data_IF_971972086429
#
_entry.id   IF_971972086429
#
_cell.length_a   1.000
_cell.length_b   1.000
_cell.length_c   1.000
_cell.angle_alpha   90.00
_cell.angle_beta   90.00
_cell.angle_gamma   90.00
#
_symmetry.space_group_name_H-M   'P 1'
#
loop_
_entity.id
_entity.type
_entity.pdbx_description
1 polymer ?
#
# COMPACT_ATOMS: atom_id res chain seq x y z
N UNK A 1 7.29 -4.77 -8.89
CA UNK A 1 6.81 -6.04 -9.40
C UNK A 1 6.38 -7.27 -8.67
N UNK A 2 6.95 -7.37 -8.11
CA UNK A 2 7.00 -8.28 -7.03
C UNK A 2 5.84 -7.85 -5.77
N UNK A 3 5.60 -7.28 -5.36
CA UNK A 3 4.46 -6.63 -4.81
C UNK A 3 3.52 -6.64 -5.58
N UNK A 4 3.40 -5.97 -6.30
CA UNK A 4 2.08 -5.91 -7.38
C UNK A 4 1.63 -7.37 -7.59
N UNK A 5 2.50 -8.53 -7.71
CA UNK A 5 2.32 -10.07 -8.62
C UNK A 5 1.47 -10.57 -6.71
N UNK A 6 2.00 -10.56 -5.42
CA UNK A 6 1.40 -10.45 -4.66
C UNK A 6 0.21 -9.91 -4.41
N UNK A 7 -0.21 -8.73 -4.18
CA UNK A 7 -1.64 -8.35 -4.64
C UNK A 7 -2.54 -8.96 -5.28
N UNK A 8 -2.23 -8.73 -6.78
CA UNK A 8 -2.93 -9.62 -8.05
C UNK A 8 -3.66 -11.22 -7.15
N UNK A 9 -2.38 -11.81 -6.87
CA UNK A 9 -3.03 -13.24 -6.28
C UNK A 9 -4.11 -12.86 -5.25
N UNK A 10 -3.43 -12.15 -3.93
CA UNK A 10 -4.34 -12.24 -2.82
C UNK A 10 -5.75 -11.63 -3.55
N UNK A 11 -5.99 -11.34 -4.29
CA UNK A 11 -7.54 -10.38 -4.58
C UNK A 11 -7.95 -11.42 -6.20
N UNK A 12 -7.06 -12.06 -6.09
CA UNK A 12 -7.76 -12.65 -7.50
C UNK A 12 -8.07 -12.02 -8.73
N UNK A 13 -7.09 -11.30 -8.81
CA UNK A 13 -6.17 -10.44 -9.89
C UNK A 13 -7.89 -9.29 -10.29
N UNK A 14 -8.39 -8.97 -9.23
CA UNK A 14 -8.61 -7.71 -9.19
C UNK A 14 -7.92 -6.36 -8.84
N UNK A 15 -7.78 -5.56 -9.50
CA UNK A 15 -6.82 -3.97 -9.42
C UNK A 15 -7.82 -2.74 -7.97
N UNK A 16 -9.32 -3.54 -8.03
CA UNK A 16 -9.98 -2.96 -6.83
C UNK A 16 -10.73 -3.69 -6.05
N UNK A 17 -11.13 -3.74 -5.06
CA UNK A 17 -12.05 -4.12 -3.88
C UNK A 17 -12.71 -3.27 -3.36
N UNK A 18 -13.16 -1.71 -3.69
CA UNK A 18 -14.02 -0.92 -3.88
C UNK A 18 -14.93 -1.34 -4.98
N UNK A 19 -16.69 -1.24 -4.44
CA UNK A 19 -17.43 -1.68 -5.64
C UNK A 19 -17.52 -0.01 -6.64
N UNK A 20 -16.30 0.09 -7.34
CA UNK A 20 -16.05 1.12 -8.08
C UNK A 20 -16.78 1.63 -9.42
N UNK A 21 -17.41 0.22 -10.26
CA UNK A 21 -17.74 -0.12 -11.77
C UNK A 21 -17.11 0.68 -12.13
N UNK A 22 -17.48 1.41 -13.34
CA UNK A 22 -17.03 1.92 -14.52
C UNK A 22 -16.36 3.63 -14.08
N UNK A 23 -15.66 3.58 -13.47
CA UNK A 23 -15.48 5.17 -13.34
C UNK A 23 -14.47 6.21 -14.64
N UNK A 24 -14.47 7.24 -14.45
CA UNK A 24 -14.42 8.05 -16.21
C UNK A 24 -13.09 8.35 -15.35
N UNK A 25 -13.02 9.26 -14.36
CA UNK A 25 -11.68 9.48 -13.81
C UNK A 25 -11.02 8.81 -12.34
N UNK A 26 -9.33 8.22 -12.98
CA UNK A 26 -8.71 7.16 -11.77
C UNK A 26 -7.41 7.96 -11.38
N UNK A 27 -7.35 7.89 -10.07
CA UNK A 27 -6.34 8.48 -9.78
C UNK A 27 -5.37 7.63 -8.93
N UNK A 28 -3.96 7.23 -9.48
CA UNK A 28 -3.32 6.15 -8.65
C UNK A 28 -1.82 6.77 -7.69
N UNK A 29 -2.22 7.66 -6.75
CA UNK A 29 -1.85 8.03 -5.79
C UNK A 29 -0.07 7.37 -5.69
N UNK A 30 0.98 8.15 -5.71
CA UNK A 30 2.52 7.05 -5.27
C UNK A 30 2.41 5.92 -5.98
N UNK A 31 2.37 5.90 -7.81
CA UNK A 31 2.58 5.33 -8.47
C UNK A 31 3.50 4.00 -8.56
N UNK A 32 4.57 5.28 -8.38
CA UNK A 32 6.21 4.08 -8.50
C UNK A 32 6.47 3.92 -9.60
N UNK A 33 6.51 2.38 -10.14
CA UNK A 33 6.63 2.20 -11.39
C UNK A 33 5.10 2.42 -12.22
N UNK A 34 4.33 2.64 -11.85
CA UNK A 34 3.11 2.62 -12.78
C UNK A 34 2.25 1.48 -13.39
N UNK A 35 3.07 0.41 -12.87
CA UNK A 35 2.28 -1.12 -13.28
C UNK A 35 0.58 -1.49 -13.12
N UNK A 36 0.50 -0.48 -11.62
CA UNK A 36 -1.07 -0.70 -11.33
C UNK A 36 -2.17 0.13 -12.34
N UNK A 37 -1.51 1.45 -12.52
CA UNK A 37 -2.10 2.37 -13.01
C UNK A 37 -2.28 1.65 -14.71
N UNK A 38 -1.46 1.54 -15.06
CA UNK A 38 -1.55 0.73 -16.33
C UNK A 38 -2.02 -0.33 -16.74
N UNK A 39 -1.93 -1.24 -15.96
CA UNK A 39 -3.10 -2.94 -15.65
C UNK A 39 -4.51 -2.30 -15.88
N UNK A 40 -4.65 -1.13 -14.75
CA UNK A 40 -6.22 -0.65 -14.97
C UNK A 40 -6.59 0.12 -16.00
N UNK A 41 -5.82 0.69 -16.62
CA UNK A 41 -6.54 1.39 -17.74
C UNK A 41 -6.89 0.76 -18.85
N UNK A 42 -5.56 -0.65 -19.27
CA UNK A 42 -6.01 -1.56 -20.28
C UNK A 42 -7.36 -2.39 -19.92
N UNK A 43 -7.63 -2.40 -18.31
CA UNK A 43 -9.04 -3.13 -18.40
C UNK A 43 -10.05 -2.09 -18.50
N UNK A 44 -9.95 -1.43 -18.29
CA UNK A 44 -11.12 0.17 -18.22
C UNK A 44 -10.87 0.86 -19.60
N UNK A 45 -10.64 0.52 -20.56
CA UNK A 45 -10.56 1.47 -21.68
C UNK A 45 -10.95 3.00 -21.98
N UNK A 46 -12.43 2.89 -21.33
CA UNK A 46 -13.22 4.25 -21.58
C UNK A 46 -12.72 5.39 -19.95
N UNK A 47 -11.83 4.58 -18.96
CA UNK A 47 -11.22 5.67 -18.54
C UNK A 47 -10.14 6.04 -18.53
N UNK A 48 -10.30 7.65 -17.62
CA UNK A 48 -8.89 8.01 -17.63
C UNK A 48 -8.17 7.97 -16.46
N UNK A 49 -6.96 7.58 -16.60
CA UNK A 49 -6.16 7.37 -15.54
C UNK A 49 -4.63 7.78 -15.54
N UNK A 50 -4.78 8.68 -13.98
CA UNK A 50 -3.76 8.90 -13.98
C UNK A 50 -2.48 8.21 -12.80
N UNK A 51 -1.54 8.33 -13.04
CA UNK A 51 -0.53 7.96 -12.16
C UNK A 51 0.00 8.82 -11.42
N UNK A 52 0.20 9.41 -10.21
CA UNK A 52 1.00 10.26 -9.51
C UNK A 52 2.24 10.48 -8.54
N UNK A 53 3.52 10.62 -8.90
CA UNK A 53 4.43 9.95 -8.11
C UNK A 53 5.35 11.53 -8.02
N UNK A 54 5.96 11.65 -6.67
CA UNK A 54 7.53 12.57 -6.55
C UNK A 54 9.02 12.44 -7.87
N UNK A 55 8.76 11.30 -8.34
CA UNK A 55 9.64 10.64 -9.02
C UNK A 55 8.77 10.28 -10.58
N UNK A 56 9.94 10.55 -11.91
CA UNK A 56 8.87 10.12 -12.88
C UNK A 56 9.93 8.60 -13.45
N UNK A 57 9.77 7.49 -12.87
CA UNK A 57 10.61 6.70 -13.52
C UNK A 57 9.82 5.27 -14.25
N UNK A 58 8.35 5.78 -14.49
CA UNK A 58 7.69 5.36 -15.40
C UNK A 58 8.19 4.69 -17.10
N UNK A 59 8.06 3.33 -16.84
CA UNK A 59 8.43 3.06 -18.51
C UNK A 59 8.32 3.49 -19.59
N UNK A 60 8.87 4.00 -20.59
CA UNK A 60 8.03 4.61 -21.87
C UNK A 60 7.10 3.81 -22.56
N UNK A 61 7.04 2.32 -22.81
CA UNK A 61 6.02 1.79 -22.76
C UNK A 61 4.77 1.68 -22.14
N UNK A 62 5.04 2.28 -21.04
CA UNK A 62 3.17 2.47 -20.33
C UNK A 62 2.49 3.98 -20.90
N UNK A 63 3.78 4.68 -21.39
CA UNK A 63 2.96 5.75 -22.12
C UNK A 63 2.14 5.59 -23.59
N UNK A 64 1.96 4.35 -24.05
CA UNK A 64 1.81 4.08 -25.39
C UNK A 64 -0.03 3.84 -25.10
N UNK A 65 -0.45 3.95 -23.72
CA UNK A 65 -2.15 3.54 -23.65
C UNK A 65 -2.44 5.26 -24.00
N UNK A 66 -3.26 5.12 -25.17
CA UNK A 66 -3.91 6.90 -24.38
C UNK A 66 -4.76 7.03 -23.54
N UNK A 67 -5.21 6.21 -23.01
CA UNK A 67 -6.08 6.42 -21.60
C UNK A 67 -5.32 6.42 -20.30
N UNK A 68 -3.55 6.40 -20.44
CA UNK A 68 -2.75 6.66 -19.07
C UNK A 68 -2.02 7.59 -19.16
N UNK A 69 -1.77 8.60 -18.24
CA UNK A 69 -0.54 9.46 -18.16
C UNK A 69 -0.12 9.40 -16.76
N UNK A 70 0.91 10.03 -16.54
CA UNK A 70 1.89 10.11 -15.49
C UNK A 70 2.28 11.61 -14.93
N UNK A 71 1.86 12.12 -13.85
CA UNK A 71 2.32 13.62 -13.78
C UNK A 71 3.87 13.60 -12.39
N UNK A 72 4.36 14.58 -12.22
CA UNK A 72 5.07 14.36 -10.97
C UNK A 72 4.42 15.41 -10.22
N UNK A 73 3.84 14.79 -9.07
CA UNK A 73 3.13 15.57 -8.21
C UNK A 73 3.13 15.26 -6.16
N UNK A 74 3.51 15.74 -5.42
CA UNK A 74 3.18 15.85 -4.47
C UNK A 74 2.07 15.47 -3.83
N UNK A 75 1.22 14.17 -3.65
CA UNK A 75 -0.03 14.60 -3.13
C UNK A 75 -0.19 15.06 -1.46
N UNK A 76 0.32 15.54 -1.19
CA UNK A 76 0.48 16.32 0.45
C UNK A 76 -0.11 17.71 0.11
N UNK A 77 0.37 18.23 -1.42
CA UNK A 77 -0.17 19.72 -2.46
C UNK A 77 -1.46 19.61 -2.65
N UNK A 78 -1.68 20.55 -2.61
CA UNK A 78 -3.35 20.97 -3.50
C UNK A 78 -3.01 20.31 -4.78
N UNK A 79 -4.15 19.98 -5.40
CA UNK A 79 -3.62 18.51 -6.55
C UNK A 79 -4.20 19.74 -7.91
N UNK A 80 -3.48 19.88 -8.88
CA UNK A 80 -3.59 20.48 -9.95
C UNK A 80 -4.58 19.93 -11.14
N UNK A 81 -5.06 19.36 -10.75
CA UNK A 81 -6.40 18.58 -11.92
C UNK A 81 -7.37 19.92 -12.06
N UNK A 82 -7.74 20.20 -13.47
CA UNK A 82 -9.12 21.05 -13.91
C UNK A 82 -10.45 20.09 -13.46
N UNK A 83 -10.25 18.62 -13.18
CA UNK A 83 -11.46 17.73 -13.09
C UNK A 83 -11.46 17.26 -11.68
N UNK A 84 -12.35 16.63 -11.17
CA UNK A 84 -12.58 15.54 -10.19
C UNK A 84 -12.57 14.31 -10.53
N UNK A 85 -11.62 13.13 -9.60
CA UNK A 85 -12.23 11.71 -9.67
C UNK A 85 -12.93 10.79 -9.21
N UNK A 86 -13.71 9.80 -9.71
CA UNK A 86 -14.30 9.01 -9.22
C UNK A 86 -14.15 7.76 -8.54
N UNK A 87 -12.39 7.85 -8.58
CA UNK A 87 -11.66 6.28 -8.31
C UNK A 87 -10.38 6.97 -7.80
N UNK A 88 -9.97 7.09 -6.42
CA UNK A 88 -8.48 7.35 -5.77
C UNK A 88 -7.86 5.89 -5.19
N UNK A 89 -6.80 5.69 -5.78
CA UNK A 89 -6.14 4.05 -5.28
C UNK A 89 -4.77 4.47 -4.67
N UNK A 90 -4.24 3.82 -3.82
CA UNK A 90 -2.89 3.97 -3.30
C UNK A 90 -2.55 2.94 -3.13
N UNK A 91 -1.75 2.16 -3.25
CA UNK A 91 -0.56 1.26 -2.86
C UNK A 91 0.59 1.15 -2.15
N UNK A 92 1.05 0.40 -1.43
CA UNK A 92 2.08 0.11 -0.50
C UNK A 92 2.80 1.47 -0.35
N UNK A 93 2.09 2.55 0.21
CA UNK A 93 2.28 3.89 0.43
C UNK A 93 2.78 4.12 2.12
N UNK A 94 2.91 2.97 2.74
CA UNK A 94 3.06 3.53 4.52
C UNK A 94 3.91 3.99 4.91
N UNK A 95 4.78 4.41 3.92
CA UNK A 95 5.98 5.06 4.52
C UNK A 95 5.70 6.32 3.35
N UNK A 96 5.48 6.44 2.53
CA UNK A 96 5.84 7.57 1.72
C UNK A 96 5.21 9.05 2.07
N UNK A 97 4.29 8.93 2.54
CA UNK A 97 3.50 10.24 3.37
C UNK A 97 4.03 11.28 4.65
N UNK A 98 4.13 12.09 4.82
CA UNK A 98 4.50 13.07 5.95
C UNK A 98 3.56 12.56 6.77
N UNK A 99 2.17 13.01 6.66
CA UNK A 99 0.65 13.06 6.87
C UNK A 99 -0.22 12.46 6.33
N UNK A 100 -0.62 11.37 6.41
CA UNK A 100 -1.87 10.38 5.45
C UNK A 100 -3.27 11.24 5.51
N UNK A 101 -3.37 11.53 6.29
CA UNK A 101 -4.26 11.97 6.85
C UNK A 101 -4.45 13.33 5.32
N UNK A 102 -3.59 14.31 5.64
CA UNK A 102 -3.73 15.22 4.36
C UNK A 102 -3.80 15.25 3.22
N UNK A 103 -3.09 13.59 2.70
CA UNK A 103 -3.91 13.14 1.63
C UNK A 103 -5.31 12.69 1.30
N UNK A 104 -5.89 12.30 2.47
CA UNK A 104 -6.97 12.00 2.92
C UNK A 104 -7.90 12.92 2.31
N UNK A 105 -7.33 13.97 3.12
CA UNK A 105 -8.60 15.25 3.28
C UNK A 105 -8.11 16.01 1.54
N UNK A 106 -7.00 15.68 0.37
CA UNK A 106 -6.98 16.27 -0.57
C UNK A 106 -7.91 15.37 -1.66
N UNK A 107 -8.01 14.08 -0.92
CA UNK A 107 -8.71 13.16 -1.79
C UNK A 107 -9.95 13.34 -1.89
N UNK A 108 -10.21 13.78 -0.46
CA UNK A 108 -12.01 14.26 -0.51
C UNK A 108 -12.37 15.43 -1.12
N UNK A 109 -11.29 16.70 -1.00
CA UNK A 109 -11.74 18.04 -1.93
C UNK A 109 -11.66 17.51 -3.20
N UNK A 110 -10.62 16.39 -4.02
CA UNK A 110 -10.28 16.25 -5.44
C UNK A 110 -11.33 15.32 -5.75
N UNK A 111 -12.05 14.67 -4.97
CA UNK A 111 -13.08 13.65 -5.37
C UNK A 111 -14.81 14.13 -5.99
N UNK A 112 -15.31 13.36 -6.98
CA UNK A 112 -16.70 13.41 -7.26
C UNK A 112 -17.35 12.72 -5.48
N UNK A 113 -18.90 13.70 -6.29
CA UNK A 113 -19.73 12.83 -4.88
C UNK A 113 -19.96 11.50 -5.70
N UNK A 114 -20.19 10.61 -4.58
CA UNK A 114 -20.13 9.16 -4.92
C UNK A 114 -19.07 8.44 -5.37
N UNK A 115 -18.07 9.03 -5.77
CA UNK A 115 -16.24 8.58 -5.91
C UNK A 115 -16.00 7.95 -4.86
N UNK A 116 -15.32 6.47 -5.54
CA UNK A 116 -14.39 6.17 -4.49
C UNK A 116 -13.03 6.35 -4.05
N UNK A 117 -12.25 5.51 -2.92
CA UNK A 117 -11.10 5.94 -2.30
C UNK A 117 -10.88 4.57 -1.71
N UNK A 118 -9.39 3.70 -2.09
CA UNK A 118 -9.15 2.88 -1.74
C UNK A 118 -7.85 2.29 -1.11
N UNK A 119 -7.02 2.55 -0.42
CA UNK A 119 -5.98 2.36 0.08
C UNK A 119 -5.40 0.68 0.56
N UNK A 120 -4.18 0.26 0.04
CA UNK A 120 -4.23 -1.26 -0.41
C UNK A 120 -2.61 -1.28 0.43
N UNK A 121 -2.37 -1.09 2.07
CA UNK A 121 -0.99 -1.19 2.59
C UNK A 121 -0.78 -2.47 3.70
N UNK A 122 0.52 -2.64 3.39
CA UNK A 122 1.34 -3.49 4.66
C UNK A 122 1.51 -2.72 5.70
N UNK A 123 1.11 -3.67 6.99
CA UNK A 123 1.57 -2.92 8.36
C UNK A 123 3.19 -3.72 8.94
N UNK A 124 4.08 -2.72 8.82
CA UNK A 124 5.29 -3.58 9.31
C UNK A 124 5.21 -4.31 10.65
N UNK A 125 4.49 -4.88 11.23
CA UNK A 125 4.22 -5.64 12.52
C UNK A 125 4.02 -7.07 11.98
N UNK A 126 5.67 -7.64 11.77
CA UNK A 126 5.36 -9.39 10.84
C UNK A 126 5.04 -10.26 12.97
N UNK A 127 4.07 -10.60 12.06
CA UNK A 127 3.08 -11.79 13.59
C UNK A 127 3.12 -12.82 12.98
N UNK A 128 3.10 -13.77 13.68
CA UNK A 128 2.97 -15.57 13.86
C UNK A 128 1.61 -16.07 14.07
N UNK A 129 1.73 -17.10 14.36
CA UNK A 129 0.15 -18.33 14.49
C UNK A 129 0.47 -18.85 15.60
N UNK A 130 1.92 -19.37 16.14
CA UNK A 130 2.18 -20.45 16.76
C UNK A 130 3.64 -20.15 17.49
N UNK A 131 4.03 -18.62 17.55
CA UNK A 131 4.90 -18.41 18.24
C UNK A 131 6.67 -18.62 17.51
N UNK A 132 6.66 -19.70 16.50
CA UNK A 132 7.81 -19.78 15.58
C UNK A 132 8.38 -18.61 15.52
N UNK A 133 7.49 -17.68 15.23
CA UNK A 133 8.83 -16.12 14.86
C UNK A 133 9.51 -15.79 15.83
N UNK A 134 9.52 -15.98 17.39
CA UNK A 134 9.73 -15.49 18.39
C UNK A 134 11.40 -15.48 18.67
N UNK A 135 12.28 -14.82 18.97
CA UNK A 135 14.06 -15.14 18.75
C UNK A 135 14.31 -15.40 17.33
N UNK A 136 13.59 -15.02 16.52
CA UNK A 136 14.02 -14.72 14.97
C UNK A 136 15.02 -13.60 14.56
N UNK A 137 15.59 -13.68 13.71
CA UNK A 137 16.52 -12.26 13.30
C UNK A 137 15.68 -11.82 12.52
N UNK A 138 14.28 -12.53 11.65
CA UNK A 138 13.44 -11.80 10.94
C UNK A 138 12.51 -11.02 11.97
N UNK A 139 12.29 -11.23 13.50
CA UNK A 139 11.22 -10.04 14.14
C UNK A 139 12.26 -9.29 13.99
N UNK A 140 13.68 -9.51 14.67
CA UNK A 140 14.60 -8.31 15.29
C UNK A 140 14.41 -7.15 13.70
N UNK A 141 14.65 -7.56 12.69
CA UNK A 141 14.68 -6.72 11.60
C UNK A 141 13.45 -6.41 11.20
N UNK A 142 12.54 -6.64 11.38
CA UNK A 142 10.88 -6.22 11.52
C UNK A 142 10.62 -5.03 12.58
N UNK A 143 11.24 -4.96 13.80
CA UNK A 143 11.41 -4.44 15.13
C UNK A 143 12.35 -3.09 14.94
N UNK A 144 13.93 -3.31 14.57
CA UNK A 144 14.65 -2.44 13.79
C UNK A 144 14.63 -1.57 13.40
N UNK A 145 13.61 -1.96 12.21
CA UNK A 145 13.02 -1.07 11.28
C UNK A 145 11.93 0.08 11.54
N UNK A 146 11.22 -0.28 12.17
CA UNK A 146 10.24 -0.09 12.89
C UNK A 146 10.49 1.47 13.95
N UNK A 147 11.60 0.99 15.02
CA UNK A 147 12.45 2.15 15.25
C UNK A 147 12.98 3.07 14.52
N UNK A 148 13.79 2.49 13.04
CA UNK A 148 14.49 3.46 12.32
C UNK A 148 13.53 4.36 11.74
N UNK A 149 12.31 4.32 11.54
CA UNK A 149 11.59 4.88 10.84
C UNK A 149 10.35 5.68 11.90
N UNK A 150 10.15 5.51 13.13
CA UNK A 150 10.13 6.23 14.08
C UNK A 150 10.93 7.17 14.43
N UNK A 151 12.30 7.18 14.11
CA UNK A 151 13.69 7.72 14.73
C UNK A 151 13.73 9.07 13.45
N UNK A 152 12.54 9.40 12.41
CA UNK A 152 12.28 10.44 11.59
C UNK A 152 10.68 10.68 11.35
N UNK A 153 10.47 10.07 12.73
CA UNK A 153 8.96 10.49 12.52
C UNK A 153 7.88 9.74 11.44
N UNK A 154 8.32 8.70 10.59
CA UNK A 154 7.45 7.95 10.01
C UNK A 154 6.85 6.58 10.94
N UNK A 155 5.78 7.05 11.00
CA UNK A 155 4.57 5.74 11.77
C UNK A 155 4.86 4.46 10.39
N UNK A 156 4.56 3.61 10.77
CA UNK A 156 4.79 2.20 9.82
C UNK A 156 3.24 1.42 10.25
N UNK A 157 2.49 2.00 11.53
CA UNK A 157 0.97 1.79 11.75
C UNK A 157 0.03 1.93 11.96
N UNK A 158 0.34 3.04 10.71
CA UNK A 158 -0.88 3.83 9.54
C UNK A 158 -1.37 3.04 9.35
N UNK A 159 -1.71 1.72 8.74
CA UNK A 159 -2.59 0.88 8.04
C UNK A 159 -3.59 0.73 9.28
N UNK A 160 -3.33 0.13 10.66
CA UNK A 160 -4.33 0.55 11.61
C UNK A 160 -5.47 1.72 11.92
N UNK A 161 -4.96 2.97 11.56
CA UNK A 161 -5.66 3.84 11.53
C UNK A 161 -6.85 4.59 10.47
N UNK A 162 -6.05 3.56 8.65
CA UNK A 162 -6.88 4.00 8.11
C UNK A 162 -8.37 4.11 7.77
N UNK A 163 -9.10 2.89 8.64
CA UNK A 163 -10.42 3.01 8.77
C UNK A 163 -10.67 4.58 9.55
N UNK A 164 -10.07 4.40 10.65
CA UNK A 164 -10.88 5.93 11.25
C UNK A 164 -10.48 7.19 10.56
N UNK A 165 -9.27 7.52 10.23
CA UNK A 165 -8.94 8.31 9.07
C UNK A 165 -10.13 8.55 7.79
N UNK A 166 -10.14 7.89 7.57
CA UNK A 166 -11.14 7.64 6.29
C UNK A 166 -12.19 8.12 7.09
N UNK A 167 -13.39 8.14 8.34
CA UNK A 167 -14.57 8.52 8.58
C UNK A 167 -13.98 10.13 9.38
N UNK A 168 -13.40 10.40 9.47
CA UNK A 168 -12.51 12.04 10.28
C UNK A 168 -12.70 12.72 8.86
N UNK A 169 -12.06 11.89 7.87
CA UNK A 169 -12.30 12.78 6.18
C UNK A 169 -13.31 13.42 6.25
N UNK A 170 -14.23 12.64 6.46
CA UNK A 170 -16.10 12.91 5.88
C UNK A 170 -16.20 11.45 4.99
N UNK A 171 -15.17 10.74 4.48
CA UNK A 171 -16.03 9.47 3.16
C UNK A 171 -17.04 8.49 4.32
N UNK A 172 -17.94 8.12 3.33
CA UNK A 172 -19.04 7.10 4.13
C UNK A 172 -18.85 6.10 3.74
N UNK A 173 -19.83 4.87 3.96
CA UNK A 173 -19.78 3.33 3.42
C UNK A 173 -18.14 2.67 3.44
N UNK A 174 -17.58 3.25 4.79
CA UNK A 174 -16.07 2.51 5.10
C UNK A 174 -15.93 1.16 5.40
N UNK A 175 -15.24 0.57 4.93
CA UNK A 175 -14.86 -0.86 4.82
C UNK A 175 -13.44 -1.05 4.93
N UNK A 176 -13.08 -2.32 6.33
CA UNK A 176 -11.58 -2.28 6.11
C UNK A 176 -11.41 -4.26 6.03
N UNK A 177 -10.29 -4.40 5.68
CA UNK A 177 -10.64 -6.05 5.04
C UNK A 177 -9.09 -6.29 5.62
N UNK A 178 -8.79 -7.28 6.43
CA UNK A 178 -7.18 -7.73 6.46
C UNK A 178 -6.81 -8.54 5.79
N UNK A 179 -5.88 -8.92 5.47
CA UNK A 179 -5.40 -10.57 4.61
C UNK A 179 -3.97 -10.57 5.09
N UNK A 180 -3.58 -11.97 5.82
CA UNK A 180 -2.43 -12.84 5.90
C UNK A 180 -1.59 -12.19 4.53
N UNK A 181 -0.50 -11.65 4.84
CA UNK A 181 1.15 -12.13 3.66
C UNK A 181 1.67 -13.29 4.32
N UNK A 182 1.94 -14.37 3.77
CA UNK A 182 2.60 -15.43 4.75
C UNK A 182 4.43 -14.66 4.60
N UNK A 183 5.23 -15.03 4.48
CA UNK A 183 7.03 -14.54 4.41
C UNK A 183 7.34 -15.37 3.66
N UNK A 184 7.06 -16.97 3.32
CA UNK A 184 6.95 -17.78 2.34
C UNK A 184 6.53 -19.01 2.27
N UNK A 185 6.52 -20.25 1.90
CA UNK A 185 5.56 -20.84 1.84
C UNK A 185 5.08 -21.77 2.70
N UNK A 186 5.30 -21.58 3.51
CA UNK A 186 4.67 -22.45 4.72
C UNK A 186 3.32 -22.50 4.98
N UNK A 187 2.16 -22.12 4.44
CA UNK A 187 1.13 -22.40 4.88
C UNK A 187 0.32 -23.22 3.69
N UNK A 188 -0.95 -23.91 4.03
CA UNK A 188 -0.88 -25.58 3.11
C UNK A 188 -1.79 -24.62 1.86
N UNK A 189 -2.16 -23.95 2.00
CA UNK A 189 -3.34 -23.43 0.71
C UNK A 189 -2.58 -23.23 -0.34
N UNK A 190 -2.74 -23.58 -1.61
CA UNK A 190 -2.13 -23.62 -2.95
C UNK A 190 -1.73 -21.66 -3.42
N UNK A 191 -2.78 -20.75 -3.03
CA UNK A 191 -3.06 -19.72 -3.04
C UNK A 191 -1.93 -18.69 -2.03
N UNK A 192 -2.17 -19.19 -0.86
CA UNK A 192 -1.36 -18.85 0.63
C UNK A 192 0.15 -18.99 0.37
N UNK A 193 0.51 -20.11 -0.56
CA UNK A 193 1.77 -20.99 -0.90
C UNK A 193 2.27 -20.16 -1.88
N UNK A 194 1.81 -19.94 -3.43
CA UNK A 194 1.70 -18.72 -4.44
C UNK A 194 2.39 -17.59 -3.61
N UNK A 195 1.52 -16.81 -3.02
CA UNK A 195 2.11 -15.65 -2.86
C UNK A 195 3.00 -15.55 -1.32
N UNK A 196 3.45 -16.29 -0.83
CA UNK A 196 4.78 -16.83 0.32
C UNK A 196 5.87 -16.77 -0.81
N UNK A 197 5.78 -17.50 -1.53
CA UNK A 197 6.55 -17.20 -2.99
C UNK A 197 7.20 -16.39 -3.52
N UNK A 198 6.47 -15.53 -3.81
CA UNK A 198 6.58 -13.92 -4.62
C UNK A 198 7.00 -13.07 -3.27
N UNK A 199 6.50 -13.37 -1.85
CA UNK A 199 6.65 -12.63 -0.57
C UNK A 199 8.60 -12.77 -0.52
N UNK A 200 8.57 -14.37 -0.48
CA UNK A 200 10.31 -14.67 0.12
C UNK A 200 11.26 -14.06 -1.06
N UNK A 201 10.95 -14.17 -2.25
CA UNK A 201 11.43 -13.28 -3.36
C UNK A 201 11.12 -11.80 -3.30
N UNK A 202 10.51 -11.23 -3.13
CA UNK A 202 10.50 -9.86 -2.72
C UNK A 202 11.36 -9.05 -1.70
N UNK A 203 11.05 -10.23 -0.62
CA UNK A 203 12.15 -10.25 0.77
C UNK A 203 13.41 -9.85 0.63
N UNK A 204 13.90 -11.27 -0.16
CA UNK A 204 15.52 -11.48 -1.02
C UNK A 204 15.79 -9.87 -1.41
N UNK A 205 14.94 -9.09 -2.20
CA UNK A 205 15.47 -7.80 -2.43
C UNK A 205 15.43 -6.55 -1.57
N UNK A 206 14.41 -6.42 -0.49
CA UNK A 206 13.51 -5.53 -0.27
C UNK A 206 14.55 -5.59 1.17
N UNK A 207 14.92 -6.68 1.98
CA UNK A 207 15.32 -6.49 3.06
C UNK A 207 16.82 -6.26 2.81
N UNK A 208 17.67 -6.12 2.28
CA UNK A 208 18.89 -5.62 1.66
C UNK A 208 18.74 -4.29 1.80
N UNK A 209 18.18 -3.56 0.68
CA UNK A 209 17.49 -2.11 0.48
C UNK A 209 17.29 -1.35 1.29
N UNK A 210 16.31 -1.97 2.23
CA UNK A 210 15.79 -1.32 3.51
C UNK A 210 16.65 -1.02 4.57
N UNK A 211 17.56 -2.20 4.69
CA UNK A 211 18.29 -2.49 5.75
C UNK A 211 19.44 -1.13 5.56
N UNK A 212 19.71 -1.19 4.32
CA UNK A 212 21.29 -0.39 4.26
C UNK A 212 20.61 1.45 4.33
N UNK A 213 19.26 1.80 4.60
CA UNK A 213 18.80 3.14 4.72
C UNK A 213 18.51 3.18 5.90
N UNK A 214 17.67 2.20 6.48
CA UNK A 214 17.04 1.96 8.01
C UNK A 214 17.49 1.88 9.19
N UNK A 215 18.13 0.44 8.81
CA UNK A 215 19.00 0.21 10.19
C UNK A 215 19.99 1.24 10.82
N UNK A 216 21.10 1.91 10.15
CA UNK A 216 21.30 2.98 10.71
C UNK A 216 20.90 3.89 11.63
N UNK A 217 19.29 4.51 10.93
CA UNK A 217 18.69 5.36 11.77
C UNK A 217 17.85 4.91 12.66
N UNK A 218 18.10 3.20 13.39
CA UNK A 218 17.84 2.89 14.36
C UNK A 218 18.90 2.81 15.40
N UNK A 219 20.05 3.23 14.98
CA UNK A 219 21.25 2.92 15.51
C UNK A 219 22.16 2.12 15.52
N UNK A 220 22.09 0.99 14.38
CA UNK A 220 22.90 -0.11 14.26
C UNK A 220 24.48 1.09 13.26
N UNK A 221 25.64 0.16 13.45
CA UNK A 221 26.55 0.00 12.87
C UNK A 221 26.51 -0.53 11.60
N UNK A 222 26.98 -0.57 10.06
CA UNK A 222 26.80 -0.89 9.02
C UNK A 222 27.35 -2.51 8.84
N UNK A 223 28.19 -2.66 9.48
CA UNK A 223 28.64 -3.90 9.80
C UNK A 223 27.53 -5.34 10.49
N UNK A 224 26.77 -4.86 12.02
CA UNK A 224 25.67 -4.86 12.35
C UNK A 224 24.06 -4.79 11.99
N UNK A 225 23.71 -4.11 10.98
CA UNK A 225 23.01 -3.47 9.60
C UNK A 225 23.47 -4.70 8.89
N UNK A 226 24.54 -5.16 8.19
CA UNK A 226 24.76 -6.31 7.17
C UNK A 226 24.27 -7.65 7.59
N UNK A 227 24.57 -7.65 8.85
CA UNK A 227 24.47 -9.10 9.36
C UNK A 227 22.50 -9.30 9.66
N UNK A 228 22.54 -8.36 10.41
CA UNK A 228 21.09 -8.20 10.69
C UNK A 228 20.23 -8.49 9.42
N UNK A 229 20.48 -7.89 8.43
CA UNK A 229 19.86 -8.40 7.04
C UNK A 229 20.08 -9.26 6.49
N UNK A 230 21.28 -10.41 6.42
CA UNK A 230 21.77 -11.54 6.10
C UNK A 230 21.13 -12.69 6.67
N UNK A 231 20.72 -12.82 7.88
CA UNK A 231 20.02 -13.59 8.84
C UNK A 231 18.90 -13.14 8.77
N UNK A 232 17.70 -12.13 8.38
CA UNK A 232 16.30 -11.96 7.73
C UNK A 232 16.07 -12.36 6.98
N UNK A 233 16.77 -12.48 5.90
CA UNK A 233 16.75 -12.80 4.50
C UNK A 233 16.82 -14.43 4.52
N UNK A 234 17.72 -15.17 5.40
CA UNK A 234 17.48 -16.68 5.76
C UNK A 234 16.46 -16.86 6.58
N UNK A 235 15.53 -16.70 7.49
CA UNK A 235 15.10 -16.49 8.27
C UNK A 235 13.69 -16.26 7.39
N UNK A 236 13.43 -15.53 6.36
CA UNK A 236 12.33 -15.14 5.53
C UNK A 236 11.85 -16.97 4.84
N UNK A 237 13.15 -17.15 4.29
CA UNK A 237 13.16 -18.74 3.22
C UNK A 237 12.69 -19.74 4.34
N UNK A 238 12.76 -19.72 5.72
CA UNK A 238 12.52 -20.89 6.48
C UNK A 238 10.92 -21.20 6.95
N UNK A 239 10.34 -22.40 6.10
CA UNK A 239 9.23 -22.79 6.51
C UNK A 239 8.99 -23.66 7.92
N UNK A 240 9.34 -23.58 8.83
CA UNK A 240 9.53 -23.63 9.76
C UNK A 240 9.22 -22.07 10.95
N UNK A 241 9.19 -20.96 10.38
CA UNK A 241 8.90 -19.88 10.28
C UNK A 241 7.62 -19.30 9.90
N UNK A 242 6.49 -19.61 11.06
CA UNK A 242 5.21 -19.15 10.34
C UNK A 242 4.84 -17.75 10.72
N UNK A 243 5.58 -16.94 9.93
CA UNK A 243 5.52 -15.58 9.98
C UNK A 243 4.67 -15.01 8.86
N UNK A 244 4.20 -13.67 9.08
CA UNK A 244 3.19 -13.09 7.69
C UNK A 244 2.81 -11.77 8.26
N UNK A 245 2.97 -10.71 7.81
CA UNK A 245 2.77 -9.34 7.58
C UNK A 245 0.66 -9.45 6.94
N UNK A 246 0.41 -8.40 8.45
CA UNK A 246 -1.05 -7.82 7.64
C UNK A 246 -0.94 -7.21 6.57
N UNK A 247 -1.45 -7.23 5.60
CA UNK A 247 -2.04 -6.04 4.42
C UNK A 247 -3.63 -5.60 4.74
N UNK A 248 -3.68 -4.03 4.81
CA UNK A 248 -4.74 -3.79 5.26
C UNK A 248 -5.92 -2.91 4.01
N UNK A 249 -6.98 -3.41 3.34
CA UNK A 249 -7.14 -3.19 2.44
C UNK A 249 -8.53 -2.29 2.78
N UNK A 250 -8.37 -0.64 3.09
CA UNK A 250 -9.39 -0.08 3.44
C UNK A 250 -9.89 1.11 1.94
N UNK A 251 -11.58 1.14 2.11
CA UNK A 251 -12.15 1.92 1.28
C UNK A 251 -13.34 2.88 1.73
N UNK A 252 -13.45 3.62 0.92
CA UNK A 252 -14.31 4.49 1.60
C UNK A 252 -15.22 4.99 0.12
N UNK A 253 -16.12 5.82 0.05
CA UNK A 253 -17.35 6.60 -0.59
C UNK A 253 -16.98 8.01 -0.48
N UNK A 254 -17.28 9.19 -1.39
CA UNK A 254 -17.38 10.48 -0.93
C UNK A 254 -19.30 10.91 -0.38
N UNK A 255 -20.01 11.25 0.28
CA UNK A 255 -20.86 11.22 0.25
C UNK A 255 -21.53 11.90 -0.70
N UNK A 256 -22.64 11.65 -1.40
CA UNK A 256 -23.20 12.45 -2.31
C UNK A 256 -23.68 13.96 -1.33
N UNK A 257 -24.38 14.84 -2.00
CA UNK A 257 -24.79 16.31 -1.20
C UNK A 257 -26.24 15.89 -0.73
N UNK A 258 -26.80 15.56 -0.87
CA UNK A 258 -28.29 15.11 -0.12
C UNK A 258 -28.32 14.18 0.64
N UNK A 259 -26.96 13.92 1.33
CA UNK A 259 -27.08 13.26 2.57
C UNK A 259 -26.85 13.72 3.47
N UNK A 260 -26.03 15.22 3.58
CA UNK A 260 -25.54 16.44 4.62
C UNK A 260 -26.53 16.79 5.66
N UNK A 261 -27.76 16.63 4.73
CA UNK A 261 -29.03 17.28 5.82
C UNK A 261 -29.85 16.87 6.74
N UNK A 262 -29.77 15.25 6.50
CA UNK A 262 -30.15 14.22 7.43
C UNK A 262 -29.78 13.90 8.46
N UNK A 263 -28.26 14.41 8.94
CA UNK A 263 -27.25 13.96 9.92
C UNK A 263 -27.23 15.13 11.00
N UNK A 264 -27.34 16.62 10.79
CA UNK A 264 -27.65 17.72 11.39
C UNK A 264 -29.08 17.68 12.24
N UNK A 265 -30.25 17.06 11.94
CA UNK A 265 -31.39 17.04 12.18
C UNK A 265 -31.98 15.91 13.07
N UNK A 266 -31.50 15.37 13.43
CA UNK A 266 -31.69 13.87 14.34
C UNK A 266 -30.77 13.89 15.83
#
# INVERSE_FOLDING_TARGET
>A
DLQHEIFNILFDRKLALAPVGEPAHVLDIATGTGIWAFEFAEAHPISTVVGTDLSMIQPSALRLLPNCSFVREDSEEPWVFDYKFDYVHARAVVSCFNDTRVVLARAFEGMNEGGWIEFQDINMDVRSIDHTLEGTAVQEWFRTVRRGFASIGRDVDRPLFYKQWFLEAGFVDVEEKCFPIPLNQWPESPKSKEVGRFQHANACDGIPGVSAKVLPLAGLSSAEAQDLSARAVRDSGNTRIHAYTPLYVVYGRKPFATKRTQQLVG
#
